data_IF_134067945199
#
_entry.id   IF_134067945199
#
_cell.length_a   1.000
_cell.length_b   1.000
_cell.length_c   1.000
_cell.angle_alpha   90.00
_cell.angle_beta   90.00
_cell.angle_gamma   90.00
#
_symmetry.space_group_name_H-M   'P 1'
#
loop_
_entity.id
_entity.type
_entity.pdbx_description
1 polymer ?
#
# COMPACT_ATOMS: atom_id res chain seq x y z
N UNK A 1 -4.59 2.24 16.78
CA UNK A 1 -4.49 1.22 17.64
C UNK A 1 -5.96 0.76 18.39
N UNK A 2 -6.23 1.96 19.18
CA UNK A 2 -7.39 1.72 19.64
C UNK A 2 -8.70 2.11 18.51
N UNK A 3 -8.66 3.09 17.53
CA UNK A 3 -9.45 3.46 16.87
C UNK A 3 -9.44 2.73 15.43
N UNK A 4 -9.01 1.84 15.25
CA UNK A 4 -8.70 0.46 14.24
C UNK A 4 -9.44 -0.72 14.64
N UNK A 5 -8.81 -1.33 15.84
CA UNK A 5 -9.67 -2.30 16.95
C UNK A 5 -11.49 -2.07 17.00
N UNK A 6 -11.91 -0.83 17.46
CA UNK A 6 -13.15 -0.28 16.87
C UNK A 6 -13.74 -0.60 15.65
N UNK A 7 -12.92 -0.59 14.65
CA UNK A 7 -13.12 -0.28 13.43
C UNK A 7 -13.26 -1.50 12.86
N UNK A 8 -12.73 -2.75 13.08
CA UNK A 8 -12.73 -4.44 12.54
C UNK A 8 -13.82 -4.96 13.75
N UNK A 9 -14.15 -4.38 14.79
CA UNK A 9 -15.11 -5.12 15.57
C UNK A 9 -16.30 -5.04 15.14
N UNK A 10 -16.74 -3.23 14.71
CA UNK A 10 -17.85 -3.23 13.78
C UNK A 10 -17.76 -3.81 12.38
N UNK A 11 -16.88 -4.34 12.17
CA UNK A 11 -16.76 -4.95 10.54
C UNK A 11 -17.50 -6.61 11.08
N UNK A 12 -17.07 -7.08 12.12
CA UNK A 12 -17.51 -8.13 12.38
C UNK A 12 -19.05 -8.49 12.62
N UNK A 13 -19.33 -7.56 13.31
CA UNK A 13 -20.67 -7.12 13.65
C UNK A 13 -21.52 -7.25 12.50
N UNK A 14 -21.39 -5.64 11.42
CA UNK A 14 -22.07 -6.00 10.51
C UNK A 14 -22.01 -7.03 9.52
N UNK A 15 -21.10 -7.85 9.00
CA UNK A 15 -21.27 -9.58 8.58
C UNK A 15 -22.34 -9.95 8.90
N UNK A 16 -22.31 -10.58 10.54
CA UNK A 16 -23.18 -10.99 11.25
C UNK A 16 -24.42 -10.86 10.68
N UNK A 17 -24.76 -9.27 11.67
CA UNK A 17 -26.34 -8.92 11.48
C UNK A 17 -26.45 -8.58 9.94
N UNK A 18 -25.72 -8.30 9.05
CA UNK A 18 -26.34 -7.49 8.02
C UNK A 18 -26.05 -8.68 6.48
N UNK A 19 -25.41 -9.52 6.78
CA UNK A 19 -24.80 -10.49 5.68
C UNK A 19 -25.58 -11.84 5.88
N UNK A 20 -25.14 -12.15 7.57
CA UNK A 20 -25.68 -13.39 8.13
C UNK A 20 -27.38 -13.08 8.59
N UNK A 21 -27.43 -12.68 8.63
CA UNK A 21 -28.70 -12.50 9.60
C UNK A 21 -28.87 -12.51 10.74
N UNK A 22 -28.06 -12.82 11.69
CA UNK A 22 -28.16 -12.39 13.23
C UNK A 22 -29.13 -11.38 13.61
N UNK A 23 -29.80 -11.66 14.92
CA UNK A 23 -30.12 -10.69 15.55
C UNK A 23 -29.13 -9.50 15.92
N UNK A 24 -29.30 -8.19 15.81
CA UNK A 24 -28.85 -6.93 16.34
C UNK A 24 -29.25 -6.84 18.11
N UNK A 25 -28.53 -7.05 18.73
CA UNK A 25 -29.03 -7.15 20.64
C UNK A 25 -28.56 -5.41 20.96
N UNK A 26 -29.41 -4.41 21.31
CA UNK A 26 -29.04 -3.28 21.51
C UNK A 26 -29.14 -3.39 23.59
N UNK A 27 -27.75 -3.94 23.68
CA UNK A 27 -27.25 -4.32 25.02
C UNK A 27 -26.31 -3.27 25.31
N UNK A 28 -25.75 -2.28 26.70
CA UNK A 28 -25.15 -1.46 26.70
C UNK A 28 -23.86 -1.22 26.11
N UNK A 29 -22.74 -2.61 25.95
CA UNK A 29 -22.02 -2.91 25.33
C UNK A 29 -21.73 -2.10 23.65
N UNK A 30 -22.97 -2.80 22.88
CA UNK A 30 -23.41 -2.56 21.39
C UNK A 30 -23.80 -1.30 21.85
N UNK A 31 -24.67 -0.60 22.37
CA UNK A 31 -24.72 0.92 22.35
C UNK A 31 -23.47 1.47 22.61
N UNK A 32 -22.73 1.50 23.25
CA UNK A 32 -21.00 1.70 23.58
C UNK A 32 -20.42 1.71 22.53
N UNK A 33 -20.46 0.86 21.70
CA UNK A 33 -19.76 0.17 20.61
C UNK A 33 -20.04 1.32 18.96
N UNK A 34 -21.45 1.06 18.71
CA UNK A 34 -21.86 1.88 17.96
C UNK A 34 -22.02 2.90 17.59
N UNK A 35 -22.03 3.99 19.04
CA UNK A 35 -21.72 5.45 19.37
C UNK A 35 -20.18 5.90 19.31
N UNK A 36 -19.49 4.95 19.41
CA UNK A 36 -18.22 5.33 19.07
C UNK A 36 -17.72 5.13 17.92
N UNK A 37 -17.95 4.13 17.23
CA UNK A 37 -17.85 3.76 16.11
C UNK A 37 -18.65 5.04 15.04
N UNK A 38 -19.76 5.61 15.09
CA UNK A 38 -20.58 6.32 14.41
C UNK A 38 -19.82 7.55 14.78
N UNK A 39 -19.10 8.07 15.47
CA UNK A 39 -18.25 9.71 15.81
C UNK A 39 -16.73 9.15 15.05
N UNK A 40 -16.37 7.78 14.65
CA UNK A 40 -15.25 7.91 14.05
C UNK A 40 -15.56 7.55 12.69
N UNK A 41 -16.97 7.69 11.97
CA UNK A 41 -16.87 8.08 10.93
C UNK A 41 -18.10 9.15 10.74
N UNK A 42 -18.14 9.90 11.09
CA UNK A 42 -18.31 11.59 11.22
C UNK A 42 -19.76 11.40 11.10
N UNK A 43 -20.60 10.60 11.57
CA UNK A 43 -22.01 10.83 12.25
C UNK A 43 -21.60 11.52 13.65
N UNK A 44 -22.74 12.57 13.76
CA UNK A 44 -23.05 12.77 15.09
C UNK A 44 -23.43 12.15 16.44
N UNK A 45 -22.77 12.58 17.10
CA UNK A 45 -22.75 11.97 18.54
C UNK A 45 -24.76 12.01 19.09
N UNK A 46 -25.12 13.24 18.70
CA UNK A 46 -26.65 13.28 19.11
C UNK A 46 -27.26 12.66 17.89
N UNK A 47 -27.35 12.70 16.84
CA UNK A 47 -27.83 11.64 15.69
C UNK A 47 -27.43 9.62 15.77
N UNK A 48 -26.48 9.47 16.57
CA UNK A 48 -26.04 8.49 17.01
C UNK A 48 -27.04 7.88 18.74
N UNK A 49 -26.82 8.97 19.31
CA UNK A 49 -28.06 8.67 20.48
C UNK A 49 -29.12 8.57 20.30
N UNK A 50 -29.37 9.46 19.57
CA UNK A 50 -31.34 9.24 18.81
C UNK A 50 -31.60 8.27 18.23
N UNK A 51 -30.68 7.68 17.07
CA UNK A 51 -30.67 6.38 16.39
C UNK A 51 -30.39 5.25 17.31
N UNK A 52 -29.61 5.31 18.51
CA UNK A 52 -29.77 4.04 19.51
C UNK A 52 -30.98 4.05 20.25
N UNK A 53 -32.29 5.02 20.04
CA UNK A 53 -33.36 4.89 20.95
C UNK A 53 -34.15 3.36 20.91
N UNK A 54 -34.04 3.30 19.76
CA UNK A 54 -34.83 1.58 19.07
C UNK A 54 -34.04 0.75 18.28
N UNK A 55 -34.79 -0.85 18.15
CA UNK A 55 -33.82 -1.36 16.95
C UNK A 55 -33.44 -1.13 16.20
N UNK A 56 -34.97 -0.52 15.39
CA UNK A 56 -35.10 -0.38 14.00
C UNK A 56 -34.15 0.99 12.99
N UNK A 57 -34.35 1.99 14.49
CA UNK A 57 -32.90 3.23 14.00
C UNK A 57 -31.80 2.41 14.17
N UNK A 58 -31.14 1.70 15.64
CA UNK A 58 -30.09 1.54 15.50
C UNK A 58 -29.56 0.49 14.59
N UNK A 59 -30.65 -0.60 13.96
CA UNK A 59 -30.12 -1.30 12.60
C UNK A 59 -29.99 -0.17 11.21
N UNK A 60 -30.43 1.24 11.65
CA UNK A 60 -30.33 1.81 10.05
C UNK A 60 -28.78 2.91 10.57
N UNK A 61 -28.51 3.08 11.70
CA UNK A 61 -27.26 3.42 12.01
C UNK A 61 -26.06 2.38 11.92
N UNK A 62 -26.13 1.18 12.22
CA UNK A 62 -25.36 0.17 11.85
C UNK A 62 -24.88 0.08 10.33
N UNK A 63 -26.01 0.11 9.29
CA UNK A 63 -25.95 0.20 7.78
C UNK A 63 -25.48 1.72 7.62
N UNK A 64 -25.91 2.40 7.87
CA UNK A 64 -25.14 3.67 7.58
C UNK A 64 -22.98 3.34 7.68
N UNK A 65 -23.10 3.37 9.42
CA UNK A 65 -21.73 2.89 9.98
C UNK A 65 -21.28 2.03 8.43
N UNK A 66 -21.50 0.53 8.45
CA UNK A 66 -21.38 -0.39 7.69
C UNK A 66 -20.86 0.70 6.12
N UNK A 67 -22.31 1.23 5.38
CA UNK A 67 -21.75 1.73 4.14
C UNK A 67 -20.53 2.79 4.46
N UNK A 68 -20.32 4.27 5.44
CA UNK A 68 -19.48 4.53 4.75
C UNK A 68 -18.03 4.00 5.17
N UNK A 69 -17.83 3.20 5.74
CA UNK A 69 -16.58 2.40 6.34
C UNK A 69 -16.09 1.90 4.70
N UNK A 70 -17.03 0.89 4.37
CA UNK A 70 -16.88 0.36 2.89
C UNK A 70 -16.77 1.19 1.98
N UNK A 71 -17.93 2.06 1.82
CA UNK A 71 -17.12 3.32 0.77
C UNK A 71 -16.09 4.02 0.77
N UNK A 72 -15.57 4.61 1.90
CA UNK A 72 -14.84 5.15 2.18
C UNK A 72 -13.29 4.39 1.72
N UNK A 73 -13.12 3.33 2.79
CA UNK A 73 -12.25 2.28 1.48
C UNK A 73 -11.87 2.09 0.61
N UNK A 74 -13.38 1.74 0.28
CA UNK A 74 -12.97 1.49 -2.07
C UNK A 74 -12.49 2.61 -2.49
N UNK A 75 -13.36 3.87 -1.83
CA UNK A 75 -12.55 4.92 -2.37
C UNK A 75 -11.21 5.25 -2.55
N UNK A 76 -10.67 5.09 -1.13
CA UNK A 76 -9.02 5.54 -0.91
C UNK A 76 -8.35 4.70 -1.77
N UNK A 77 -9.09 3.59 -1.47
CA UNK A 77 -7.93 2.61 -2.02
C UNK A 77 -7.98 2.33 -4.00
N UNK A 78 -8.60 2.98 -4.37
CA UNK A 78 -8.95 2.86 -6.28
C UNK A 78 -7.80 4.37 -6.09
N UNK A 79 -8.07 5.54 -5.27
CA UNK A 79 -7.54 6.73 -5.78
C UNK A 79 -6.02 6.29 -5.89
N UNK A 80 -5.45 5.56 -4.47
CA UNK A 80 -4.46 4.87 -3.99
C UNK A 80 -3.54 4.25 -5.19
N UNK A 81 -4.20 3.25 -5.13
CA UNK A 81 -3.79 2.18 -7.17
C UNK A 81 -3.68 2.93 -8.24
N UNK A 82 -4.74 4.13 -8.88
CA UNK A 82 -4.05 4.89 -9.38
C UNK A 82 -3.19 5.69 -10.02
N UNK A 83 -3.09 6.81 -8.38
CA UNK A 83 -2.26 7.25 -8.49
C UNK A 83 -0.81 6.86 -8.54
N UNK A 84 -0.34 5.76 -7.77
CA UNK A 84 0.53 4.91 -7.90
C UNK A 84 0.99 4.58 -9.65
N UNK A 85 -0.21 4.08 -10.50
CA UNK A 85 -0.16 4.32 -11.59
C UNK A 85 0.34 5.26 -12.16
N UNK A 86 -0.07 6.07 -12.07
CA UNK A 86 0.02 8.09 -12.81
C UNK A 86 1.90 8.34 -12.26
N UNK A 87 2.11 7.78 -11.14
CA UNK A 87 3.16 8.08 -10.46
C UNK A 87 4.70 7.65 -11.23
N UNK A 88 4.55 5.97 -11.45
CA UNK A 88 5.20 5.23 -11.95
C UNK A 88 5.47 5.47 -13.27
N UNK A 89 4.40 6.51 -14.15
CA UNK A 89 4.10 6.81 -15.79
C UNK A 89 5.09 8.63 -15.46
N UNK A 90 5.60 9.04 -13.97
CA UNK A 90 5.58 9.97 -14.20
C UNK A 90 5.02 11.42 -13.85
N UNK A 91 3.56 11.22 -13.73
CA UNK A 91 3.02 11.67 -14.12
C UNK A 91 2.25 12.12 -12.25
N UNK A 92 3.42 12.87 -11.53
CA UNK A 92 2.84 13.17 -10.12
C UNK A 92 1.57 14.04 -10.11
N UNK A 93 1.45 15.12 -10.92
CA UNK A 93 0.24 16.08 -10.84
C UNK A 93 -0.66 15.48 -10.82
N UNK A 94 -0.80 14.53 -11.82
CA UNK A 94 -2.39 13.24 -11.75
C UNK A 94 -2.31 12.41 -10.51
N UNK A 95 -1.33 12.09 -10.05
CA UNK A 95 -1.37 11.38 -8.90
C UNK A 95 -1.75 12.03 -7.88
N UNK A 96 -1.32 13.24 -7.25
CA UNK A 96 -1.99 14.47 -6.63
C UNK A 96 -3.08 14.76 -6.74
N UNK A 97 -3.91 14.65 -7.98
CA UNK A 97 -4.73 15.43 -8.32
C UNK A 97 -6.25 14.16 -7.65
N UNK A 98 -5.79 12.77 -8.15
CA UNK A 98 -6.88 11.47 -7.67
C UNK A 98 -6.80 11.77 -6.46
N UNK A 99 -5.15 12.33 -5.25
CA UNK A 99 -5.80 12.02 -3.81
C UNK A 99 -6.84 13.40 -3.90
N UNK A 100 -6.33 14.38 -3.95
CA UNK A 100 -7.27 15.38 -4.07
C UNK A 100 -9.06 15.80 -3.93
N UNK A 101 -9.19 14.62 -4.84
CA UNK A 101 -10.46 14.14 -5.45
C UNK A 101 -10.96 13.55 -4.20
N UNK A 102 -10.31 12.53 -3.54
CA UNK A 102 -10.68 11.75 -2.57
C UNK A 102 -11.15 13.04 -1.31
N UNK A 103 -10.03 13.47 -0.92
CA UNK A 103 -10.23 14.76 -0.09
C UNK A 103 -11.70 15.44 0.14
N UNK A 104 -12.05 15.81 -1.12
CA UNK A 104 -13.00 16.56 -1.74
C UNK A 104 -14.45 16.02 -1.17
N UNK A 105 -14.46 15.27 -1.27
CA UNK A 105 -15.45 13.74 -1.32
C UNK A 105 -15.58 12.88 0.62
N UNK A 106 -14.12 12.90 0.84
CA UNK A 106 -14.07 11.75 1.86
C UNK A 106 -14.86 12.33 3.41
N UNK A 107 -15.29 11.94 3.87
CA UNK A 107 -16.23 12.48 5.37
C UNK A 107 -15.51 11.92 6.46
N UNK A 108 -14.94 10.23 6.59
CA UNK A 108 -14.43 9.69 7.57
C UNK A 108 -13.07 10.56 7.66
N UNK A 109 -12.71 10.69 9.01
CA UNK A 109 -11.45 11.72 9.66
C UNK A 109 -10.70 10.24 9.35
N UNK A 110 -10.51 9.34 9.54
CA UNK A 110 -9.60 8.07 9.21
C UNK A 110 -8.67 8.40 8.15
N UNK A 111 -9.71 7.96 7.06
CA UNK A 111 -9.64 8.15 5.69
C UNK A 111 -8.88 9.30 4.74
N UNK A 112 -9.78 10.64 5.39
CA UNK A 112 -8.98 11.75 5.07
C UNK A 112 -7.46 11.73 5.37
N UNK A 113 -7.38 11.55 6.55
CA UNK A 113 -6.09 11.27 7.47
C UNK A 113 -5.01 10.69 6.60
N UNK A 114 -5.00 9.29 6.06
CA UNK A 114 -4.65 8.37 4.75
C UNK A 114 -4.30 9.49 3.94
N UNK A 115 -5.27 9.95 3.33
CA UNK A 115 -4.93 10.30 1.76
C UNK A 115 -4.24 12.09 1.76
N UNK A 116 -4.48 12.63 3.22
CA UNK A 116 -3.22 13.88 3.24
C UNK A 116 -1.93 13.07 3.78
N UNK A 117 -2.16 12.45 4.00
CA UNK A 117 -0.68 11.74 4.16
C UNK A 117 0.29 11.15 2.94
N UNK A 118 -0.96 10.72 2.15
CA UNK A 118 -0.40 9.99 0.94
C UNK A 118 -0.05 11.46 -0.20
N UNK A 119 -1.07 12.57 0.10
CA UNK A 119 -0.61 13.84 -0.68
C UNK A 119 0.68 14.51 -0.44
N UNK A 120 0.87 14.82 0.94
CA UNK A 120 2.09 15.00 0.93
C UNK A 120 3.37 14.46 0.61
N UNK A 121 3.46 13.13 0.96
CA UNK A 121 4.31 12.39 -0.15
C UNK A 121 4.22 12.81 -1.17
N UNK A 122 3.21 12.76 -1.74
CA UNK A 122 3.47 12.99 -3.63
C UNK A 122 3.86 14.51 -3.74
N UNK A 123 3.53 15.36 -2.86
CA UNK A 123 3.99 16.77 -2.93
C UNK A 123 5.30 16.39 -2.53
N UNK A 124 6.46 16.08 -1.67
CA UNK A 124 7.07 16.02 -0.87
C UNK A 124 8.45 15.18 -2.45
N UNK A 125 7.65 14.26 -3.26
CA UNK A 125 8.55 13.88 -4.52
C UNK A 125 8.00 14.65 -5.60
N UNK A 126 7.34 15.67 -5.66
CA UNK A 126 7.61 16.84 -6.71
C UNK A 126 8.37 17.54 -6.15
N UNK A 127 8.62 18.36 -4.89
CA UNK A 127 9.67 18.92 -4.81
C UNK A 127 10.81 17.88 -5.00
N UNK A 128 11.69 16.79 -4.62
CA UNK A 128 12.88 16.22 -5.00
C UNK A 128 12.87 16.34 -6.19
N UNK A 129 11.90 15.80 -7.44
CA UNK A 129 11.94 15.98 -8.44
C UNK A 129 12.18 17.12 -9.04
N UNK A 130 11.67 18.65 -8.07
CA UNK A 130 12.18 19.93 -8.99
C UNK A 130 13.18 20.77 -8.35
N UNK A 131 14.05 19.89 -7.66
CA UNK A 131 14.81 20.65 -6.91
C UNK A 131 16.35 19.56 -6.97
N UNK A 132 16.45 18.73 -7.00
CA UNK A 132 16.91 17.02 -7.27
C UNK A 132 17.67 16.64 -5.63
N UNK A 133 17.02 17.66 -4.89
CA UNK A 133 17.41 17.39 -2.49
C UNK A 133 16.16 16.33 -2.55
N UNK A 134 16.76 15.62 -1.78
CA UNK A 134 16.32 14.54 -1.21
C UNK A 134 15.65 14.86 0.15
N UNK A 135 14.68 14.05 0.81
CA UNK A 135 13.46 14.28 1.63
C UNK A 135 13.91 13.07 2.50
N UNK A 136 14.39 12.94 3.63
CA UNK A 136 14.95 11.79 4.50
C UNK A 136 13.34 11.47 4.82
N UNK A 137 11.90 11.91 4.94
CA UNK A 137 10.67 11.37 5.55
C UNK A 137 10.19 10.81 3.94
N UNK A 138 10.53 10.19 3.13
CA UNK A 138 10.52 9.83 2.10
C UNK A 138 10.76 8.53 1.72
N UNK A 139 10.14 7.85 1.05
CA UNK A 139 10.76 6.34 0.68
C UNK A 139 12.31 6.69 -0.56
N UNK A 140 13.22 6.04 -0.01
CA UNK A 140 14.57 6.48 -1.05
C UNK A 140 13.99 5.60 -2.20
N UNK A 141 13.45 4.58 -2.04
CA UNK A 141 13.08 3.90 -3.91
C UNK A 141 12.37 4.89 -4.88
N UNK A 142 11.27 5.64 -4.04
CA UNK A 142 10.25 6.58 -4.88
C UNK A 142 11.30 7.51 -5.29
N UNK A 143 12.13 8.43 -4.11
CA UNK A 143 12.97 9.62 -4.54
C UNK A 143 13.76 9.04 -5.41
N UNK A 144 14.66 7.36 -5.84
CA UNK A 144 15.37 7.91 -6.52
C UNK A 144 14.82 7.60 -8.18
N UNK A 145 13.38 7.27 -8.26
CA UNK A 145 12.82 7.31 -9.51
C UNK A 145 12.14 8.43 -10.26
N UNK A 146 12.01 9.77 -9.63
CA UNK A 146 12.21 11.14 -9.24
C UNK A 146 12.86 11.85 -9.78
N UNK A 147 14.22 11.25 -9.25
CA UNK A 147 15.49 11.79 -9.84
C UNK A 147 16.21 10.85 -10.98
N UNK A 148 15.92 9.87 -11.24
CA UNK A 148 15.94 9.26 -12.44
C UNK A 148 14.87 9.74 -13.93
N UNK A 149 13.67 10.33 -13.32
CA UNK A 149 12.86 11.02 -14.72
C UNK A 149 13.36 12.63 -14.12
N UNK A 150 14.03 13.33 -13.32
CA UNK A 150 14.54 14.36 -13.49
C UNK A 150 15.79 14.24 -14.18
N UNK A 151 16.70 13.96 -14.29
CA UNK A 151 17.63 13.30 -15.52
C UNK A 151 17.44 13.00 -17.09
N UNK A 152 16.37 12.66 -16.82
CA UNK A 152 15.71 11.83 -18.37
C UNK A 152 15.18 13.56 -19.18
N UNK A 153 15.03 14.33 -18.37
CA UNK A 153 14.25 15.88 -18.39
C UNK A 153 15.40 16.75 -18.58
N UNK A 154 16.73 16.09 -19.03
CA UNK A 154 18.09 16.95 -19.19
C UNK A 154 18.25 17.66 -17.86
N UNK A 155 18.21 17.64 -16.40
CA UNK A 155 18.77 18.00 -15.64
C UNK A 155 20.08 17.02 -15.32
N UNK A 156 21.26 18.04 -14.81
CA UNK A 156 22.46 17.09 -14.44
C UNK A 156 22.07 16.35 -12.95
N UNK A 157 22.29 15.20 -12.79
CA UNK A 157 22.43 14.72 -11.50
C UNK A 157 23.38 15.18 -10.70
N UNK A 158 23.60 16.08 -9.26
CA UNK A 158 24.32 16.33 -8.29
C UNK A 158 24.47 15.31 -7.65
N UNK A 159 25.78 14.75 -7.45
CA UNK A 159 26.26 13.38 -6.46
C UNK A 159 26.94 14.11 -5.04
N UNK A 160 25.65 14.59 -4.12
CA UNK A 160 25.75 15.05 -2.96
C UNK A 160 25.93 13.61 -1.97
N UNK A 161 26.77 13.88 -0.76
CA UNK A 161 26.70 12.76 0.22
C UNK A 161 25.31 12.00 0.83
N UNK A 162 24.10 12.97 0.84
CA UNK A 162 23.23 12.91 0.90
C UNK A 162 22.71 11.01 0.01
N UNK A 163 23.10 11.87 -1.31
CA UNK A 163 22.64 10.79 -2.65
C UNK A 163 23.40 9.39 -2.60
N UNK A 164 25.04 9.79 -2.12
CA UNK A 164 25.40 8.63 -1.55
C UNK A 164 25.25 7.77 -0.85
N UNK A 165 25.19 8.38 0.24
CA UNK A 165 24.47 8.03 1.68
C UNK A 165 23.18 7.14 1.17
N UNK A 166 22.58 7.59 0.26
CA UNK A 166 21.14 6.79 0.11
C UNK A 166 21.32 6.01 -0.77
N UNK A 167 22.21 5.79 -2.06
CA UNK A 167 22.68 4.74 -3.01
C UNK A 167 23.38 3.68 -2.29
N UNK A 168 24.25 3.87 -1.09
CA UNK A 168 24.86 2.52 -0.43
C UNK A 168 23.51 2.07 0.12
N UNK A 169 22.54 2.49 0.79
CA UNK A 169 21.15 1.98 1.13
C UNK A 169 20.51 1.09 0.66
N UNK A 170 20.31 1.94 -0.45
CA UNK A 170 19.09 0.99 -1.29
C UNK A 170 20.16 -0.37 -2.55
N UNK A 171 21.48 0.27 -2.67
CA UNK A 171 22.10 -1.03 -3.70
C UNK A 171 21.99 -2.34 -3.17
N UNK A 172 22.01 -2.79 -1.75
CA UNK A 172 21.95 -3.74 -1.27
C UNK A 172 20.53 -4.34 -1.33
N UNK A 173 19.76 -3.54 -1.42
CA UNK A 173 18.23 -4.15 -1.65
C UNK A 173 17.62 -4.35 -2.91
N UNK A 174 18.56 -4.29 -4.22
CA UNK A 174 18.52 -4.94 -5.33
C UNK A 174 19.68 -5.88 -5.49
N UNK A 175 20.41 -5.88 -4.08
CA UNK A 175 21.32 -7.08 -4.61
C UNK A 175 22.49 -6.62 -6.05
N UNK A 176 22.84 -5.21 -5.25
CA UNK A 176 24.31 -4.92 -5.61
C UNK A 176 25.22 -4.66 -4.75
N UNK A 177 26.25 -5.00 -4.54
CA UNK A 177 27.39 -5.38 -4.13
C UNK A 177 27.80 -4.22 -3.54
N UNK A 178 28.47 -4.07 -2.54
CA UNK A 178 29.48 -3.16 -1.90
C UNK A 178 30.22 -1.82 -2.58
N UNK A 179 31.09 -3.24 -3.40
CA UNK A 179 32.07 -2.86 -4.18
C UNK A 179 31.64 -2.19 -5.80
N UNK A 180 30.36 -2.87 -6.52
CA UNK A 180 29.96 -2.04 -7.57
C UNK A 180 29.05 -1.08 -6.96
N UNK A 181 28.60 -0.61 -5.83
CA UNK A 181 28.29 0.77 -5.19
C UNK A 181 29.19 1.77 -5.05
N UNK A 182 30.12 1.06 -4.42
CA UNK A 182 31.34 2.38 -4.14
C UNK A 182 32.30 2.98 -5.66
N UNK A 183 31.79 1.67 -6.54
CA UNK A 183 32.88 2.40 -8.05
C UNK A 183 32.14 3.41 -8.63
N UNK A 184 30.58 2.84 -8.89
CA UNK A 184 29.48 3.58 -9.45
C UNK A 184 29.19 5.33 -9.05
N UNK A 185 29.60 5.41 -7.76
CA UNK A 185 29.27 6.62 -6.62
C UNK A 185 30.37 7.57 -6.91
N UNK A 186 31.81 7.30 -7.85
CA UNK A 186 32.71 7.86 -7.90
C UNK A 186 32.56 8.98 -8.93
N UNK A 187 31.26 8.98 -9.91
CA UNK A 187 31.14 10.14 -10.89
C UNK A 187 29.56 9.97 -10.98
N UNK A 188 28.76 11.52 -11.12
CA UNK A 188 27.81 11.25 -11.23
C UNK A 188 27.31 10.73 -12.47
N UNK A 189 27.64 9.92 -13.69
CA UNK A 189 27.22 8.53 -14.76
C UNK A 189 27.41 7.60 -14.27
N UNK A 190 28.05 7.20 -13.02
CA UNK A 190 28.14 5.66 -12.77
C UNK A 190 26.88 5.72 -11.52
N UNK A 191 26.85 6.90 -11.42
CA UNK A 191 25.64 6.62 -9.88
C UNK A 191 24.06 6.65 -10.65
N UNK A 192 23.96 7.17 -11.67
CA UNK A 192 22.87 7.26 -12.39
C UNK A 192 22.88 6.03 -12.93
N UNK A 193 23.63 5.41 -13.66
CA UNK A 193 23.89 4.07 -14.11
C UNK A 193 23.80 3.31 -12.92
N UNK A 194 23.70 3.23 -11.41
CA UNK A 194 23.26 2.33 -10.90
C UNK A 194 21.82 2.51 -10.15
N UNK A 195 21.05 3.88 -10.20
CA UNK A 195 19.87 4.04 -9.70
C UNK A 195 18.95 3.37 -10.86
N UNK A 196 19.44 3.68 -12.17
CA UNK A 196 18.69 3.04 -13.28
C UNK A 196 18.83 1.21 -13.06
N UNK A 197 19.99 0.57 -12.99
CA UNK A 197 19.98 -0.88 -12.23
C UNK A 197 19.08 -1.10 -11.21
N UNK A 198 19.15 -0.19 -10.27
CA UNK A 198 18.28 -0.77 -8.87
C UNK A 198 16.52 -1.00 -9.57
N UNK A 199 16.05 0.13 -10.38
CA UNK A 199 15.06 0.39 -10.40
C UNK A 199 14.89 -0.08 -11.33
N UNK A 200 15.43 -0.61 -12.33
CA UNK A 200 15.36 -2.15 -13.36
C UNK A 200 15.03 -3.56 -12.63
N UNK A 201 15.92 -4.05 -11.85
CA UNK A 201 15.92 -5.04 -11.43
C UNK A 201 14.84 -4.97 -10.44
N UNK A 202 13.87 -3.82 -9.63
CA UNK A 202 13.10 -3.92 -8.97
C UNK A 202 12.01 -3.68 -9.90
N UNK A 203 11.31 -3.27 -10.80
CA UNK A 203 10.91 -3.43 -11.88
C UNK A 203 10.32 -4.92 -12.47
N UNK A 204 11.56 -5.66 -12.95
CA UNK A 204 11.80 -6.82 -13.12
C UNK A 204 11.70 -7.97 -12.63
N UNK A 205 11.63 -7.81 -10.58
CA UNK A 205 11.42 -9.18 -10.22
C UNK A 205 9.99 -8.52 -9.73
N UNK A 206 9.64 -7.38 -9.73
CA UNK A 206 8.27 -7.36 -9.69
C UNK A 206 6.78 -7.89 -10.35
N UNK A 207 7.69 -7.33 -11.35
CA UNK A 207 6.25 -8.43 -12.64
C UNK A 207 6.74 -9.74 -12.93
N UNK A 208 8.25 -10.11 -12.81
CA UNK A 208 8.31 -12.10 -12.55
C UNK A 208 7.38 -12.44 -11.33
N UNK A 209 7.73 -11.96 -10.66
CA UNK A 209 7.18 -12.41 -8.75
C UNK A 209 5.40 -12.48 -8.94
N UNK A 210 5.22 -11.16 -9.42
CA UNK A 210 3.40 -11.31 -9.82
C UNK A 210 2.98 -12.31 -10.75
N UNK A 211 3.59 -11.94 -11.51
CA UNK A 211 3.12 -13.11 -12.88
C UNK A 211 2.89 -14.82 -12.20
N UNK A 212 4.42 -14.93 -11.66
CA UNK A 212 4.45 -16.46 -11.16
C UNK A 212 3.00 -16.57 -9.79
N UNK A 213 2.96 -15.28 -8.92
CA UNK A 213 1.93 -15.52 -7.97
C UNK A 213 0.92 -16.02 -8.31
N UNK A 214 0.39 -15.52 -9.89
CA UNK A 214 -1.08 -15.66 -10.61
C UNK A 214 -0.88 -16.83 -10.77
N UNK A 215 -0.25 -17.30 -11.34
CA UNK A 215 -0.25 -18.51 -12.35
C UNK A 215 -0.05 -19.91 -11.09
N UNK A 216 0.99 -19.26 -9.84
CA UNK A 216 0.94 -20.59 -8.97
C UNK A 216 -0.73 -20.35 -7.68
N UNK A 217 -1.11 -19.40 -8.14
CA UNK A 217 -2.91 -19.21 -7.29
C UNK A 217 -3.47 -20.41 -8.19
N UNK A 218 -3.32 -19.90 -9.55
CA UNK A 218 -4.71 -20.99 -10.66
C UNK A 218 -4.02 -22.29 -10.58
N UNK A 219 -3.25 -23.17 -10.54
CA UNK A 219 -2.76 -24.45 -10.29
C UNK A 219 -2.94 -24.64 -8.98
N UNK A 220 -2.55 -23.76 -8.06
CA UNK A 220 -3.47 -24.26 -6.45
C UNK A 220 -4.47 -24.58 -6.62
N UNK A 221 -5.06 -23.84 -6.88
CA UNK A 221 -6.89 -23.94 -7.29
C UNK A 221 -7.14 -25.33 -8.24
N UNK A 222 -6.76 -25.25 -8.91
CA UNK A 222 -6.75 -26.52 -9.80
C UNK A 222 -6.56 -28.04 -9.10
N UNK A 223 -6.02 -27.87 -8.19
CA UNK A 223 -5.07 -29.38 -6.96
C UNK A 223 -3.64 -29.78 -8.28
N UNK A 224 -3.24 -28.79 -8.34
CA UNK A 224 -2.30 -29.16 -9.06
C UNK A 224 -1.26 -28.61 -8.20
N UNK A 225 -0.96 -28.96 -6.97
CA UNK A 225 0.33 -28.37 -6.03
C UNK A 225 1.36 -28.28 -6.20
N UNK A 226 2.23 -29.23 -7.09
CA UNK A 226 3.72 -29.68 -7.39
C UNK A 226 3.76 -28.24 -9.13
N UNK A 227 2.96 -28.19 -10.05
CA UNK A 227 3.13 -27.28 -10.80
C UNK A 227 3.17 -26.05 -10.04
N UNK A 228 2.37 -25.27 -8.94
CA UNK A 228 2.25 -24.45 -8.21
C UNK A 228 3.76 -24.11 -7.34
N UNK A 229 4.24 -24.89 -6.78
CA UNK A 229 5.41 -25.14 -5.99
C UNK A 229 6.55 -24.49 -7.40
N UNK A 230 6.13 -25.42 -8.65
CA UNK A 230 7.22 -25.25 -9.31
C UNK A 230 7.15 -24.02 -10.10
N UNK A 231 6.43 -23.27 -10.14
CA UNK A 231 6.28 -21.72 -10.74
C UNK A 231 7.22 -20.72 -9.51
N UNK A 232 6.88 -20.78 -7.48
CA UNK A 232 8.04 -20.44 -7.11
C UNK A 232 9.31 -20.52 -7.00
N UNK A 233 9.56 -21.89 -7.27
CA UNK A 233 11.43 -22.44 -8.02
C UNK A 233 12.05 -22.22 -8.97
N UNK A 234 10.85 -21.85 -10.12
CA UNK A 234 11.76 -20.55 -11.30
C UNK A 234 11.49 -19.79 -10.78
N UNK A 235 10.78 -18.66 -10.08
CA UNK A 235 11.45 -17.37 -9.34
C UNK A 235 12.43 -17.33 -8.68
N UNK A 236 12.74 -18.44 -7.98
CA UNK A 236 14.44 -18.69 -6.88
C UNK A 236 15.62 -18.88 -7.85
N UNK A 237 14.67 -19.53 -8.93
CA UNK A 237 16.61 -19.52 -9.97
C UNK A 237 16.81 -18.59 -10.62
N UNK A 238 16.15 -17.34 -10.89
CA UNK A 238 16.69 -16.40 -11.50
C UNK A 238 16.28 -14.96 -10.55
N UNK A 239 15.39 -14.80 -9.50
CA UNK A 239 15.46 -13.83 -8.70
C UNK A 239 16.72 -13.25 -7.80
N UNK A 240 17.21 -12.63 -7.83
CA UNK A 240 18.30 -11.92 -7.29
C UNK A 240 17.68 -10.61 -6.05
N UNK A 241 16.94 -9.76 -6.36
CA UNK A 241 16.83 -8.98 -5.56
C UNK A 241 16.06 -9.33 -4.48
N UNK A 242 16.53 -9.15 -3.36
CA UNK A 242 16.62 -10.31 -2.02
C UNK A 242 14.94 -10.26 -1.24
N UNK A 243 14.25 -9.16 -1.66
CA UNK A 243 12.45 -8.77 -1.18
C UNK A 243 12.08 -10.24 -1.99
N UNK A 244 12.25 -9.92 -3.37
CA UNK A 244 11.26 -10.94 -3.94
C UNK A 244 11.25 -12.46 -3.79
N UNK A 245 13.11 -12.71 -3.04
CA UNK A 245 13.38 -14.31 -3.21
C UNK A 245 12.37 -14.76 -2.25
N UNK A 246 12.96 -13.57 -1.04
CA UNK A 246 11.79 -14.13 0.60
C UNK A 246 10.32 -14.25 0.03
N UNK A 247 9.37 -13.48 -0.38
CA UNK A 247 8.56 -13.53 -0.89
C UNK A 247 7.73 -14.84 -1.35
N UNK A 248 8.81 -15.55 -2.40
CA UNK A 248 8.92 -16.83 -3.46
C UNK A 248 8.87 -17.71 -2.37
N UNK A 249 10.53 -17.69 -1.27
CA UNK A 249 10.36 -18.55 0.02
C UNK A 249 9.21 -18.81 0.93
N UNK A 250 8.47 -18.02 1.19
CA UNK A 250 7.55 -17.78 1.68
C UNK A 250 6.13 -18.14 1.16
N UNK A 251 5.93 -18.37 0.20
CA UNK A 251 4.78 -18.91 -0.92
C UNK A 251 5.04 -20.30 -0.69
N UNK A 252 5.86 -21.28 -1.11
CA UNK A 252 6.71 -21.91 -1.29
C UNK A 252 6.62 -22.53 0.14
N UNK A 253 6.72 -22.47 1.24
CA UNK A 253 6.36 -22.81 2.37
C UNK A 253 5.13 -22.87 2.85
N UNK A 254 4.17 -21.70 2.04
CA UNK A 254 2.92 -21.64 2.41
C UNK A 254 1.98 -22.95 1.85
N UNK A 255 2.35 -23.45 0.61
CA UNK A 255 1.99 -24.51 -0.26
C UNK A 255 2.85 -25.93 0.18
N UNK A 256 3.55 -25.95 1.37
CA UNK A 256 4.40 -27.37 2.03
C UNK A 256 3.69 -27.31 3.19
N UNK A 257 2.73 -26.21 4.12
CA UNK A 257 1.63 -26.61 4.71
C UNK A 257 0.31 -27.31 4.87
N UNK A 258 -0.15 -28.59 5.56
CA UNK A 258 -1.16 -28.89 5.20
C UNK A 258 -2.36 -28.22 5.44
N UNK A 259 -3.60 -28.26 4.66
CA UNK A 259 -4.48 -27.27 4.16
C UNK A 259 -5.01 -27.49 5.95
N UNK A 260 -5.59 -26.43 6.47
CA UNK A 260 -6.64 -25.98 7.52
C UNK A 260 -7.73 -27.37 7.21
N UNK A 261 -7.46 -28.39 8.70
CA UNK A 261 -8.96 -29.25 8.58
C UNK A 261 -10.14 -29.02 8.49
N UNK A 262 -10.84 -28.78 7.31
CA UNK A 262 -12.26 -27.75 7.42
C UNK A 262 -13.33 -29.07 8.48
#
# INVERSE_FOLDING_TARGET
>A
MAEEVDLDDVWVLCRDVLENGAPLELNDEMRTLLSRTAQQVAIGQQDAQDALRSLSTAMTLLREIHQRIGEGSRRLSRARNRAYELRDKGDLEGACQQIRDVLAVEVVPLYRKHAEVQLEKLTGLIEVRATGRLNPDLPDRDQLAVLSQRIQQGNALELTDDLRALLRRVAPTAAVSEAETEEAIKSPEGAEALMGMILSRFQKGGRRFLRAMYQMTSLRDAGDLEGARQQMRDVLAVEVVPRYRQAAEEQLRGLDSPLPVS
#
